data_IF_011735706182
#
_entry.id   IF_011735706182
#
_cell.length_a   1.000
_cell.length_b   1.000
_cell.length_c   1.000
_cell.angle_alpha   90.00
_cell.angle_beta   90.00
_cell.angle_gamma   90.00
#
_symmetry.space_group_name_H-M   'P 1'
#
loop_
_entity.id
_entity.type
_entity.pdbx_description
1 polymer ?
#
# COMPACT_ATOMS: atom_id res chain seq x y z
N UNK A 1 54.65 -16.96 -37.81
CA UNK A 1 54.41 -15.61 -36.85
C UNK A 1 54.53 -16.05 -35.13
N UNK A 2 55.46 -15.55 -34.86
CA UNK A 2 56.03 -14.20 -33.98
C UNK A 2 53.89 -13.67 -32.98
N UNK A 3 54.13 -14.17 -31.81
CA UNK A 3 54.94 -13.71 -30.63
C UNK A 3 54.00 -13.51 -29.86
N UNK A 4 54.50 -14.08 -28.80
CA UNK A 4 54.29 -13.52 -26.92
C UNK A 4 53.29 -12.96 -26.84
N UNK A 5 52.88 -12.88 -25.17
CA UNK A 5 53.74 -12.98 -23.85
C UNK A 5 53.32 -13.09 -22.84
N UNK A 6 53.37 -14.28 -22.08
CA UNK A 6 53.60 -13.88 -20.21
C UNK A 6 52.66 -13.46 -19.53
N UNK A 7 51.90 -14.49 -18.74
CA UNK A 7 52.20 -14.79 -17.43
C UNK A 7 50.44 -13.58 -16.37
N UNK A 8 50.31 -14.42 -15.51
CA UNK A 8 51.26 -14.56 -14.05
C UNK A 8 49.59 -14.93 -13.59
N UNK A 9 49.84 -15.53 -12.22
CA UNK A 9 49.61 -15.79 -10.94
C UNK A 9 48.07 -16.31 -10.51
N UNK A 10 48.34 -17.71 -10.10
CA UNK A 10 48.10 -17.98 -8.74
C UNK A 10 46.33 -18.16 -7.87
N UNK A 11 46.13 -19.07 -8.25
CA UNK A 11 45.68 -19.67 -6.13
C UNK A 11 45.26 -18.96 -5.80
N UNK A 12 43.66 -19.62 -5.51
CA UNK A 12 43.54 -19.92 -3.79
C UNK A 12 41.76 -20.51 -3.74
N UNK A 13 42.07 -21.90 -3.65
CA UNK A 13 41.55 -22.47 -2.35
C UNK A 13 40.31 -22.04 -1.95
N UNK A 14 39.31 -23.44 -1.38
CA UNK A 14 37.93 -23.24 -0.92
C UNK A 14 38.17 -22.59 0.11
N UNK A 15 37.21 -21.79 1.17
CA UNK A 15 36.82 -21.98 2.19
C UNK A 15 35.12 -21.90 2.11
N UNK A 16 34.38 -23.05 2.02
CA UNK A 16 33.04 -22.53 2.92
C UNK A 16 32.68 -22.38 4.76
N UNK A 17 32.55 -21.26 5.31
CA UNK A 17 32.69 -21.64 6.64
C UNK A 17 31.40 -20.93 7.17
N UNK A 18 30.50 -21.53 7.39
CA UNK A 18 29.63 -21.14 8.52
C UNK A 18 29.48 -19.76 9.49
N UNK A 19 27.93 -19.08 9.42
CA UNK A 19 27.57 -18.46 10.37
C UNK A 19 27.76 -18.21 11.33
N UNK A 20 27.28 -16.06 11.32
CA UNK A 20 27.36 -15.85 12.92
C UNK A 20 26.73 -14.72 12.57
N UNK A 21 26.12 -14.38 13.25
CA UNK A 21 24.98 -13.33 13.48
C UNK A 21 24.78 -13.04 15.04
N UNK A 22 25.30 -11.40 15.89
CA UNK A 22 25.42 -10.37 14.88
C UNK A 22 26.41 -9.91 15.18
N UNK A 23 26.83 -8.59 14.99
CA UNK A 23 27.72 -8.02 15.74
C UNK A 23 26.99 -6.07 15.33
N UNK A 24 26.66 -5.76 15.88
CA UNK A 24 25.78 -3.90 15.73
C UNK A 24 27.38 -3.04 14.66
N UNK A 25 26.85 -2.86 13.92
CA UNK A 25 27.53 -1.80 13.22
C UNK A 25 26.70 -0.78 12.65
N UNK A 26 26.07 0.52 13.43
CA UNK A 26 25.77 1.65 12.83
C UNK A 26 25.96 2.04 11.65
N UNK A 27 25.17 1.43 10.81
CA UNK A 27 24.88 2.60 9.84
C UNK A 27 24.79 3.89 9.62
N UNK A 28 25.86 4.59 9.65
CA UNK A 28 25.89 6.34 9.12
C UNK A 28 24.55 6.60 8.28
N UNK A 29 23.08 6.67 8.80
CA UNK A 29 22.34 7.11 7.94
C UNK A 29 22.68 9.10 7.62
N UNK A 30 23.01 9.18 6.40
CA UNK A 30 22.79 10.38 5.44
C UNK A 30 21.38 10.96 6.06
N UNK A 31 21.35 12.42 6.20
CA UNK A 31 20.17 12.71 6.56
C UNK A 31 19.58 13.38 4.93
N UNK A 32 19.34 12.39 4.48
CA UNK A 32 18.55 13.27 3.23
C UNK A 32 16.85 13.78 3.57
N UNK A 33 16.64 14.86 3.64
CA UNK A 33 15.85 15.74 4.28
C UNK A 33 14.84 15.60 3.45
N UNK A 34 14.12 14.59 2.74
CA UNK A 34 12.57 14.68 1.82
C UNK A 34 12.35 13.87 2.72
N UNK A 35 11.24 14.16 3.19
CA UNK A 35 9.43 13.31 3.94
C UNK A 35 9.58 12.83 2.48
N UNK A 36 9.53 11.62 2.77
CA UNK A 36 8.96 9.86 1.74
C UNK A 36 7.53 10.35 1.53
N UNK A 37 7.20 10.49 0.29
CA UNK A 37 5.36 10.69 0.58
C UNK A 37 4.86 9.26 1.00
N UNK A 38 4.31 10.08 2.07
CA UNK A 38 3.41 9.35 2.58
C UNK A 38 2.20 8.50 1.60
N UNK A 39 2.84 7.11 2.13
CA UNK A 39 2.31 5.73 1.32
C UNK A 39 0.87 5.82 1.86
N UNK A 40 0.06 5.95 0.51
CA UNK A 40 -1.47 5.37 0.15
C UNK A 40 -1.70 4.18 0.81
N UNK A 41 -2.28 4.06 2.17
CA UNK A 41 -3.17 2.85 2.32
C UNK A 41 -4.02 2.65 1.04
N UNK A 42 -3.87 1.27 0.60
CA UNK A 42 -4.48 0.90 -0.49
C UNK A 42 -5.47 0.21 -0.29
N UNK A 43 -5.55 -0.62 1.02
CA UNK A 43 -6.43 -1.39 1.53
C UNK A 43 -7.73 -0.73 2.13
N UNK A 44 -7.25 0.40 2.88
CA UNK A 44 -8.51 1.53 3.34
C UNK A 44 -9.18 2.53 1.68
N UNK A 45 -8.20 2.36 1.14
CA UNK A 45 -8.80 3.13 -0.32
C UNK A 45 -9.84 2.23 -0.97
N UNK A 46 -9.44 1.11 -1.17
CA UNK A 46 -10.85 -0.16 -1.78
C UNK A 46 -11.46 -0.29 -0.91
N UNK A 47 -11.78 -0.36 0.29
CA UNK A 47 -12.89 -0.64 1.23
C UNK A 47 -13.67 0.74 1.32
N UNK A 48 -13.33 1.80 1.56
CA UNK A 48 -13.87 3.09 1.44
C UNK A 48 -14.45 3.56 -0.20
N UNK A 49 -13.77 2.89 -1.60
CA UNK A 49 -14.26 3.35 -2.99
C UNK A 49 -15.47 2.23 -3.11
N UNK A 50 -15.52 0.67 -2.36
CA UNK A 50 -16.62 -0.12 -2.72
C UNK A 50 -17.45 0.43 -2.32
N UNK A 51 -17.61 0.94 -0.08
CA UNK A 51 -18.34 1.85 0.07
C UNK A 51 -18.94 2.58 -0.75
N UNK A 52 -18.55 3.27 -1.32
CA UNK A 52 -18.76 4.95 -2.00
C UNK A 52 -19.83 4.05 -2.89
N UNK A 53 -19.51 3.52 -3.76
CA UNK A 53 -20.55 3.09 -4.66
C UNK A 53 -21.62 2.59 -4.39
N UNK A 54 -21.22 1.56 -3.58
CA UNK A 54 -22.72 0.68 -3.03
C UNK A 54 -23.85 2.32 -2.22
N UNK A 55 -23.13 3.23 -1.32
CA UNK A 55 -24.12 4.46 -1.28
C UNK A 55 -24.24 5.61 -1.79
N UNK A 56 -23.03 5.57 -3.06
CA UNK A 56 -24.02 6.18 -3.82
C UNK A 56 -25.15 5.67 -4.74
N UNK A 57 -25.57 4.88 -4.88
CA UNK A 57 -26.73 3.78 -5.70
C UNK A 57 -27.90 4.19 -3.97
N UNK A 58 -27.61 3.79 -2.61
CA UNK A 58 -28.64 3.46 -1.81
C UNK A 58 -28.94 4.81 -0.80
N UNK A 59 -28.06 5.63 -0.70
CA UNK A 59 -27.95 6.88 0.61
C UNK A 59 -27.05 7.90 -0.20
N UNK A 60 -27.52 8.90 -0.90
CA UNK A 60 -26.80 10.26 -1.01
C UNK A 60 -26.49 10.77 0.02
N UNK A 61 -26.68 10.97 0.69
CA UNK A 61 -26.23 11.73 2.62
C UNK A 61 -24.87 10.64 2.49
N UNK A 62 -25.31 9.89 3.32
CA UNK A 62 -24.03 8.40 3.54
C UNK A 62 -23.10 8.94 2.30
N UNK A 63 -23.09 8.58 1.08
CA UNK A 63 -22.25 9.16 0.28
C UNK A 63 -21.32 10.00 0.43
N UNK A 64 -22.10 11.13 0.60
CA UNK A 64 -20.88 12.22 1.11
C UNK A 64 -20.28 11.85 2.27
N UNK A 65 -20.78 11.50 3.29
CA UNK A 65 -19.96 11.35 4.36
C UNK A 65 -18.52 10.68 3.69
N UNK A 66 -18.58 9.64 3.27
CA UNK A 66 -17.86 8.56 2.67
C UNK A 66 -16.97 9.00 1.76
N UNK A 67 -17.17 9.91 0.79
CA UNK A 67 -16.26 10.88 0.09
C UNK A 67 -15.70 11.90 0.68
N UNK A 68 -16.09 12.54 1.78
CA UNK A 68 -15.38 13.36 2.71
C UNK A 68 -14.27 12.46 3.86
N UNK A 69 -14.30 11.10 4.06
CA UNK A 69 -13.17 10.69 4.54
C UNK A 69 -12.37 9.87 3.40
N UNK A 70 -12.75 9.71 2.29
CA UNK A 70 -11.75 9.52 0.83
C UNK A 70 -10.58 10.73 0.76
N UNK A 71 -11.42 11.25 1.17
CA UNK A 71 -10.42 12.73 0.78
C UNK A 71 -9.47 12.75 1.96
N UNK A 72 -9.85 12.56 3.26
CA UNK A 72 -9.40 13.07 4.47
C UNK A 72 -7.80 11.59 4.52
N UNK A 73 -8.18 10.52 3.48
CA UNK A 73 -7.29 9.82 4.00
C UNK A 73 -6.65 9.67 2.36
N UNK A 74 -6.88 10.59 1.44
CA UNK A 74 -6.30 10.57 0.20
C UNK A 74 -6.01 12.08 0.11
N UNK A 75 -5.57 12.27 1.11
CA UNK A 75 -4.97 14.57 1.28
C UNK A 75 -3.72 13.96 1.39
N UNK A 76 -3.04 14.82 0.65
CA UNK A 76 -1.36 15.11 0.56
C UNK A 76 -0.99 13.98 -0.54
N UNK A 77 -1.55 13.05 -0.89
CA UNK A 77 -1.34 11.76 -2.18
C UNK A 77 -1.00 12.68 -3.25
N UNK A 78 -0.35 12.24 -4.34
CA UNK A 78 0.23 12.88 -5.57
C UNK A 78 -1.20 11.67 -6.10
N UNK A 79 -1.28 12.28 -7.55
CA UNK A 79 -2.21 11.20 -8.74
C UNK A 79 -1.65 10.59 -8.72
N UNK A 80 -0.44 10.05 -8.93
CA UNK A 80 0.51 8.85 -9.21
C UNK A 80 0.47 7.74 -8.21
N UNK A 81 0.52 8.19 -6.68
CA UNK A 81 0.35 7.75 -6.16
C UNK A 81 -0.82 6.86 -5.73
N UNK A 82 -2.02 7.52 -5.73
CA UNK A 82 -3.33 7.27 -5.61
C UNK A 82 -3.57 6.08 -7.15
N UNK A 83 -2.60 6.28 -8.24
CA UNK A 83 -3.30 5.44 -9.15
C UNK A 83 -2.07 4.23 -9.49
N UNK A 84 -1.26 4.09 -8.58
CA UNK A 84 -0.49 2.84 -7.87
C UNK A 84 -0.79 2.32 -6.59
N UNK A 85 -1.67 3.18 -5.98
CA UNK A 85 -2.69 1.70 -5.25
C UNK A 85 -3.97 1.47 -5.40
N UNK A 86 -4.32 1.61 -6.61
CA UNK A 86 -5.57 1.52 -7.39
C UNK A 86 -5.05 0.31 -7.99
N UNK A 87 -4.01 0.06 -8.49
CA UNK A 87 -3.39 -0.68 -9.42
C UNK A 87 -3.00 -1.83 -8.35
N UNK A 88 -2.33 -1.70 -7.36
CA UNK A 88 -2.13 -2.78 -6.43
C UNK A 88 -3.30 -4.31 -6.02
N UNK A 89 -2.70 -5.18 -6.19
CA UNK A 89 -3.64 -6.59 -5.18
C UNK A 89 -4.63 -6.13 -4.17
N UNK A 90 -3.92 -5.22 -3.17
CA UNK A 90 -4.24 -4.59 -1.98
C UNK A 90 -5.35 -4.26 -2.16
N UNK A 91 -5.06 -3.11 -2.98
CA UNK A 91 -6.52 -2.44 -2.83
C UNK A 91 -7.46 -3.07 -4.08
N UNK A 92 -7.60 -4.02 -4.74
CA UNK A 92 -8.32 -5.01 -5.69
C UNK A 92 -8.95 -6.12 -4.76
N UNK A 93 -8.34 -6.48 -3.78
CA UNK A 93 -8.43 -7.76 -2.97
C UNK A 93 -9.67 -7.33 -1.88
N UNK A 94 -8.83 -6.19 -1.29
CA UNK A 94 -9.79 -5.07 -0.33
C UNK A 94 -11.29 -4.69 -1.01
N UNK A 95 -11.44 -4.16 -2.06
CA UNK A 95 -12.33 -3.89 -2.50
C UNK A 95 -13.52 -4.81 -3.41
N UNK A 96 -13.14 -5.32 -3.68
CA UNK A 96 -13.65 -6.39 -4.28
C UNK A 96 -14.66 -7.37 -2.85
N UNK A 97 -13.32 -7.84 -1.85
CA UNK A 97 -14.09 -8.58 -0.67
C UNK A 97 -15.13 -7.27 0.17
N UNK A 98 -14.97 -5.91 -0.03
CA UNK A 98 -15.79 -5.06 0.58
C UNK A 98 -17.26 -4.72 -0.62
N UNK A 99 -16.86 -5.18 -1.64
CA UNK A 99 -17.96 -5.06 -2.68
C UNK A 99 -18.98 -6.55 -2.54
N UNK A 100 -18.38 -7.46 -2.50
CA UNK A 100 -19.21 -8.83 -1.88
C UNK A 100 -20.14 -9.25 -0.79
N UNK A 101 -19.51 -8.25 0.32
CA UNK A 101 -20.15 -8.08 1.33
C UNK A 101 -21.09 -6.87 1.95
N UNK A 102 -20.55 -5.69 1.21
CA UNK A 102 -22.42 -5.07 0.84
C UNK A 102 -22.57 -5.44 0.07
N UNK A 103 -22.50 -5.90 -1.21
CA UNK A 103 -23.57 -6.30 -2.06
C UNK A 103 -24.79 -6.80 -1.35
N UNK A 104 -24.81 -7.99 -0.65
CA UNK A 104 -25.34 -8.85 0.76
C UNK A 104 -26.19 -7.84 1.49
N UNK A 105 -26.13 -6.58 1.69
CA UNK A 105 -27.12 -5.96 2.68
C UNK A 105 -28.04 -6.02 1.76
N UNK A 106 -29.16 -6.01 2.56
CA UNK A 106 -30.81 -5.58 1.73
C UNK A 106 -30.65 -3.78 2.40
N UNK A 107 -31.36 -3.43 1.29
CA UNK A 107 -30.90 -1.77 0.85
C UNK A 107 -31.69 -1.09 1.62
N UNK A 108 -32.89 -1.46 2.92
CA UNK A 108 -33.00 -0.90 3.68
C UNK A 108 -32.42 -0.62 4.80
N UNK A 109 -31.34 -1.32 4.39
CA UNK A 109 -30.10 -1.12 5.93
C UNK A 109 -29.44 -0.32 5.24
N UNK A 110 -29.02 -0.23 4.50
CA UNK A 110 -28.01 0.82 3.46
C UNK A 110 -27.96 2.28 4.83
N UNK A 111 -28.77 2.91 4.86
CA UNK A 111 -28.44 4.34 5.98
C UNK A 111 -27.99 3.96 6.79
N UNK A 112 -28.00 2.82 7.44
CA UNK A 112 -27.01 2.65 8.67
C UNK A 112 -25.39 2.68 8.53
N UNK A 113 -24.91 1.72 7.41
CA UNK A 113 -23.86 1.22 6.88
C UNK A 113 -23.55 2.64 6.57
N UNK A 114 -24.04 3.20 5.67
CA UNK A 114 -23.23 4.62 4.98
C UNK A 114 -23.48 5.99 5.82
N UNK A 115 -23.96 5.78 6.51
CA UNK A 115 -24.16 6.94 8.08
C UNK A 115 -22.91 6.20 9.47
N UNK A 116 -22.46 4.89 9.30
CA UNK A 116 -22.09 4.10 10.29
C UNK A 116 -20.53 5.32 10.33
N UNK A 117 -19.83 6.24 11.53
CA UNK A 117 -18.74 6.68 11.94
C UNK A 117 -17.71 6.16 11.58
N UNK A 118 -16.28 7.15 10.86
CA UNK A 118 -15.52 6.40 10.94
C UNK A 118 -15.16 5.36 11.71
N UNK A 119 -13.79 3.81 11.55
CA UNK A 119 -13.22 3.27 12.28
C UNK A 119 -12.41 4.62 13.22
N UNK A 120 -12.35 4.17 14.48
CA UNK A 120 -11.63 4.68 15.25
C UNK A 120 -11.94 6.28 16.09
N UNK A 121 -13.35 6.46 16.14
CA UNK A 121 -14.18 7.57 16.86
C UNK A 121 -15.15 6.96 18.15
N UNK A 122 -14.17 6.89 19.27
CA UNK A 122 -15.15 6.19 20.46
C UNK A 122 -14.66 7.53 21.47
#
# INVERSE_FOLDING_TARGET
MLVGSLSLGALETAVVAAQDKPKNTAVAQAPSSVPAPRSVDARALGIGEALLDFCATNDSEGAAKVRTRLKELTQGASKQALAEARRSTEYRSAHDSEADFIGKIDPHNAHRLCSAPPPGTK
#
